data_IF_670919805129
#
_entry.id   IF_670919805129
#
_cell.length_a   1.000
_cell.length_b   1.000
_cell.length_c   1.000
_cell.angle_alpha   90.00
_cell.angle_beta   90.00
_cell.angle_gamma   90.00
#
_symmetry.space_group_name_H-M   'P 1'
#
loop_
_entity.id
_entity.type
_entity.pdbx_description
1 polymer ?
#
# COMPACT_ATOMS: atom_id res chain seq x y z
N UNK A 1 1.29 19.40 5.98
CA UNK A 1 1.89 18.63 7.39
C UNK A 1 2.73 17.71 6.61
N UNK A 2 3.59 17.63 7.18
CA UNK A 2 5.51 16.39 6.57
C UNK A 2 5.09 16.06 4.62
N UNK A 3 5.33 17.38 4.31
CA UNK A 3 6.39 17.23 3.00
C UNK A 3 7.64 16.78 3.18
N UNK A 4 7.83 15.46 3.54
CA UNK A 4 8.57 14.89 3.23
C UNK A 4 9.44 14.97 1.78
N UNK A 5 10.19 15.00 1.33
CA UNK A 5 11.11 15.12 0.12
C UNK A 5 10.50 14.08 -0.43
N UNK A 6 9.64 14.26 -1.84
CA UNK A 6 8.74 13.05 -2.29
C UNK A 6 9.99 12.14 -2.67
N UNK A 7 11.53 12.64 -2.84
CA UNK A 7 12.73 11.06 -3.10
C UNK A 7 12.66 10.24 -1.61
N UNK A 8 12.80 11.20 -0.57
CA UNK A 8 12.80 10.20 0.64
C UNK A 8 11.33 9.56 0.78
N UNK A 9 10.50 10.24 0.25
CA UNK A 9 9.01 8.93 0.53
C UNK A 9 9.29 7.50 0.19
N UNK A 10 9.56 8.02 -1.17
CA UNK A 10 9.68 7.19 -2.15
C UNK A 10 10.55 5.73 -1.74
N UNK A 11 12.07 6.05 -1.76
CA UNK A 11 12.92 5.49 -0.79
C UNK A 11 12.66 4.90 0.29
N UNK A 12 11.98 5.06 1.20
CA UNK A 12 11.98 4.93 2.21
C UNK A 12 11.22 3.22 2.65
N UNK A 13 10.08 2.79 1.36
CA UNK A 13 10.38 1.32 1.13
C UNK A 13 8.80 1.15 2.01
N UNK A 14 9.02 0.53 2.83
CA UNK A 14 8.00 -0.09 4.18
C UNK A 14 8.41 0.56 5.45
N UNK A 15 7.61 1.59 5.73
CA UNK A 15 7.78 2.19 7.16
C UNK A 15 8.20 1.72 8.34
N UNK A 16 9.24 1.67 9.13
CA UNK A 16 10.19 1.24 10.54
C UNK A 16 8.54 0.74 11.50
N UNK A 17 8.12 2.22 11.59
CA UNK A 17 6.83 2.58 12.59
C UNK A 17 5.69 2.63 11.39
N UNK A 18 4.37 1.72 12.19
CA UNK A 18 2.83 1.80 11.63
C UNK A 18 2.21 2.94 11.52
N UNK A 19 2.03 3.31 9.93
CA UNK A 19 1.60 4.70 9.61
C UNK A 19 0.26 4.65 10.43
N UNK A 20 -0.45 5.86 10.51
CA UNK A 20 -1.85 6.13 10.65
C UNK A 20 -2.98 5.20 9.88
N UNK A 21 -3.93 4.55 10.12
CA UNK A 21 -4.91 4.21 9.17
C UNK A 21 -5.62 4.94 8.42
N UNK A 22 -5.60 4.74 7.10
CA UNK A 22 -6.35 5.32 6.09
C UNK A 22 -8.13 5.18 6.23
N UNK A 23 -8.39 6.67 6.38
CA UNK A 23 -10.06 6.77 5.93
C UNK A 23 -10.54 6.37 4.78
N UNK A 24 -11.51 5.73 4.42
CA UNK A 24 -12.51 5.35 3.22
C UNK A 24 -12.72 6.71 2.80
N UNK A 25 -12.37 7.00 1.30
CA UNK A 25 -11.88 8.08 0.60
C UNK A 25 -13.46 8.37 -0.31
N UNK A 26 -14.68 8.75 -0.11
CA UNK A 26 -15.89 8.93 -0.77
C UNK A 26 -15.60 9.62 -2.11
N UNK A 27 -14.54 10.42 -2.67
CA UNK A 27 -14.24 10.99 -3.22
C UNK A 27 -14.10 10.56 -4.58
N UNK A 28 -13.20 9.48 -4.33
CA UNK A 28 -12.42 9.01 -5.08
C UNK A 28 -13.12 7.40 -5.68
N UNK A 29 -13.45 7.23 -6.99
CA UNK A 29 -13.62 6.03 -7.47
C UNK A 29 -12.82 4.37 -7.20
N UNK A 30 -13.71 3.61 -5.91
CA UNK A 30 -12.75 2.40 -5.61
C UNK A 30 -13.60 1.56 -6.31
N UNK A 31 -12.71 0.49 -6.28
CA UNK A 31 -13.08 -0.57 -7.16
C UNK A 31 -14.44 -1.50 -6.30
N UNK A 32 -14.65 -2.06 -7.38
CA UNK A 32 -16.05 -2.70 -6.46
C UNK A 32 -15.85 -3.92 -6.04
N UNK A 33 -16.81 -3.92 -4.86
CA UNK A 33 -16.68 -5.46 -3.81
C UNK A 33 -16.85 -6.73 -4.57
N UNK A 34 -15.64 -7.43 -4.35
CA UNK A 34 -15.63 -8.70 -5.57
C UNK A 34 -16.04 -9.93 -4.07
N UNK A 35 -16.73 -10.57 -4.91
CA UNK A 35 -16.97 -11.95 -4.28
C UNK A 35 -16.07 -12.51 -3.21
N UNK A 36 -16.91 -13.16 -2.24
CA UNK A 36 -16.42 -13.69 -1.09
C UNK A 36 -16.51 -15.39 -1.35
N UNK A 37 -15.25 -15.68 -2.35
CA UNK A 37 -15.15 -17.28 -2.55
C UNK A 37 -14.85 -18.02 -1.77
N UNK A 38 -13.81 -17.53 -0.69
CA UNK A 38 -12.49 -18.02 -0.32
C UNK A 38 -13.34 -19.00 0.85
N UNK A 39 -12.63 -19.91 1.13
CA UNK A 39 -12.72 -20.91 2.30
C UNK A 39 -12.03 -20.19 3.78
N UNK A 40 -13.08 -20.61 4.48
CA UNK A 40 -12.06 -19.97 6.06
C UNK A 40 -10.42 -19.82 6.03
N UNK A 41 -9.87 -21.70 5.50
CA UNK A 41 -8.36 -21.65 5.50
C UNK A 41 -7.64 -21.13 4.66
N UNK A 42 -8.68 -20.87 3.15
CA UNK A 42 -8.01 -19.66 2.27
C UNK A 42 -7.81 -18.06 3.04
N UNK A 43 -8.99 -17.44 3.38
CA UNK A 43 -8.46 -16.45 3.96
C UNK A 43 -7.85 -16.33 5.79
N UNK A 44 -7.65 -17.40 5.52
CA UNK A 44 -6.16 -17.21 7.08
C UNK A 44 -5.02 -17.06 5.75
N UNK A 45 -5.04 -18.27 5.08
CA UNK A 45 -3.62 -18.11 4.38
C UNK A 45 -3.27 -16.80 3.52
N UNK A 46 -4.87 -16.11 2.96
CA UNK A 46 -4.54 -14.99 2.60
C UNK A 46 -3.93 -13.52 3.34
N UNK A 47 -4.52 -14.10 4.75
CA UNK A 47 -3.73 -13.08 6.06
C UNK A 47 -2.36 -13.14 6.01
N UNK A 48 -2.12 -14.52 6.57
CA UNK A 48 -0.54 -15.00 6.57
C UNK A 48 0.13 -14.15 5.25
N UNK A 49 -0.17 -14.50 4.09
CA UNK A 49 0.17 -13.93 3.15
C UNK A 49 0.69 -12.83 2.50
N UNK A 50 -0.34 -11.85 3.31
CA UNK A 50 -0.07 -10.45 3.41
C UNK A 50 0.79 -9.68 3.78
N UNK A 51 1.25 -10.66 5.79
CA UNK A 51 1.91 -10.30 6.47
C UNK A 51 3.25 -10.62 6.10
N UNK A 52 3.44 -11.16 5.39
CA UNK A 52 4.93 -11.57 4.72
C UNK A 52 5.62 -10.50 4.78
N UNK A 53 5.14 -9.48 4.30
CA UNK A 53 5.53 -8.11 3.92
C UNK A 53 6.36 -6.94 5.26
N UNK A 54 5.69 -7.50 6.23
CA UNK A 54 5.80 -6.55 7.66
C UNK A 54 6.67 -7.29 8.45
N UNK A 55 7.24 -6.74 9.63
CA UNK A 55 7.60 -7.10 10.61
C UNK A 55 7.09 -8.08 11.65
N UNK A 56 7.25 -9.14 12.24
CA UNK A 56 6.62 -9.79 13.24
C UNK A 56 5.48 -9.00 14.21
N UNK A 57 6.52 -8.05 15.13
CA UNK A 57 5.73 -7.44 15.97
C UNK A 57 4.97 -6.33 15.41
N UNK A 58 4.62 -5.86 14.29
CA UNK A 58 3.23 -5.58 13.27
C UNK A 58 2.27 -6.61 13.05
N UNK A 59 2.32 -7.60 13.17
CA UNK A 59 1.45 -8.82 12.90
C UNK A 59 0.43 -8.60 13.95
N UNK A 60 0.20 -8.47 14.72
CA UNK A 60 -0.82 -8.16 15.87
C UNK A 60 -2.02 -7.15 15.13
N UNK A 61 -1.66 -5.92 14.90
CA UNK A 61 -2.58 -5.22 14.48
C UNK A 61 -2.33 -5.16 12.68
N UNK A 62 -1.73 -6.11 12.30
CA UNK A 62 -2.03 -6.17 10.06
C UNK A 62 -3.34 -6.68 10.17
N UNK A 63 -2.62 -7.98 11.23
CA UNK A 63 -3.99 -9.14 11.10
C UNK A 63 -5.56 -9.19 10.83
N UNK A 64 -5.61 -8.31 11.99
CA UNK A 64 -7.22 -7.52 11.97
C UNK A 64 -7.61 -6.61 11.15
N UNK A 65 -6.51 -5.58 10.36
CA UNK A 65 -7.07 -4.84 9.81
C UNK A 65 -7.32 -5.58 8.06
N UNK A 66 -5.98 -6.40 7.92
CA UNK A 66 -5.97 -7.13 6.48
C UNK A 66 -7.59 -8.41 6.58
N UNK A 67 -7.88 -9.31 7.44
CA UNK A 67 -8.88 -9.88 7.60
C UNK A 67 -10.24 -8.60 7.57
N UNK A 68 -10.04 -7.26 7.88
CA UNK A 68 -10.99 -6.58 8.02
C UNK A 68 -11.68 -6.46 6.65
N UNK A 69 -10.12 -5.92 5.86
CA UNK A 69 -10.07 -5.51 4.19
C UNK A 69 -10.32 -6.73 3.51
N UNK A 70 -10.39 -7.90 3.76
CA UNK A 70 -10.74 -8.78 2.67
C UNK A 70 -11.99 -9.29 3.38
N UNK A 71 -12.59 -9.30 3.98
CA UNK A 71 -14.09 -9.03 4.72
C UNK A 71 -15.10 -8.23 3.60
N UNK A 72 -14.47 -6.52 3.54
CA UNK A 72 -15.21 -5.28 3.65
C UNK A 72 -14.80 -5.06 1.99
N UNK A 73 -13.55 -5.12 1.52
CA UNK A 73 -13.74 -5.32 -0.26
C UNK A 73 -13.25 -6.43 -0.80
N UNK A 74 -13.67 -7.78 -0.28
CA UNK A 74 -13.02 -8.85 -1.19
C UNK A 74 -11.70 -8.68 -1.64
N UNK A 75 -10.77 -8.05 -0.86
CA UNK A 75 -8.74 -7.61 -1.12
C UNK A 75 -8.52 -7.16 0.31
N UNK A 76 -7.08 -7.63 0.05
CA UNK A 76 -6.42 -7.07 1.19
C UNK A 76 -5.62 -5.53 0.36
N UNK A 77 -5.62 -4.87 0.05
CA UNK A 77 -5.20 -3.49 -0.41
C UNK A 77 -3.96 -2.86 0.39
N UNK A 78 -4.25 -3.24 2.02
CA UNK A 78 -2.90 -2.79 2.82
C UNK A 78 -3.05 -1.31 2.86
N UNK A 79 -4.34 -0.48 3.36
CA UNK A 79 -4.85 0.65 3.02
C UNK A 79 -3.71 2.02 3.76
N UNK A 80 -3.15 1.26 4.90
CA UNK A 80 -2.42 2.02 5.72
C UNK A 80 -1.18 3.14 5.03
N UNK A 81 -0.76 2.23 4.16
CA UNK A 81 0.67 2.23 3.24
C UNK A 81 0.36 3.00 2.14
N UNK A 82 -0.80 3.29 1.72
CA UNK A 82 -0.84 4.19 0.77
C UNK A 82 0.22 5.51 0.18
N UNK A 83 0.57 6.15 0.23
CA UNK A 83 1.09 7.13 0.68
C UNK A 83 0.49 8.19 0.60
N UNK A 84 0.59 9.64 1.39
CA UNK A 84 -0.35 10.70 1.34
C UNK A 84 0.17 11.71 0.34
N UNK A 85 1.55 11.45 -0.48
CA UNK A 85 1.82 12.61 -1.85
C UNK A 85 0.55 11.94 -3.14
N UNK A 86 0.56 13.13 -3.73
CA UNK A 86 -0.45 13.07 -4.96
C UNK A 86 0.59 11.81 -6.09
N UNK A 87 -0.09 10.91 -6.17
CA UNK A 87 0.04 9.82 -7.13
C UNK A 87 0.05 10.12 -8.46
N UNK A 88 1.21 10.76 -9.01
CA UNK A 88 0.86 11.23 -10.13
C UNK A 88 2.39 11.37 -10.91
N UNK A 89 2.63 10.75 -12.55
CA UNK A 89 4.02 11.35 -13.06
C UNK A 89 4.64 12.49 -12.81
N UNK A 90 5.67 12.57 -12.42
CA UNK A 90 7.07 13.51 -11.98
C UNK A 90 7.80 13.64 -13.57
N UNK A 91 8.86 14.84 -12.80
CA UNK A 91 9.69 14.72 -13.85
C UNK A 91 10.72 13.96 -13.45
N UNK A 92 11.40 13.04 -14.37
CA UNK A 92 12.56 12.08 -14.15
C UNK A 92 13.54 11.87 -12.86
N UNK A 93 14.21 13.53 -12.96
CA UNK A 93 15.16 13.76 -11.82
C UNK A 93 14.22 13.59 -10.69
N UNK A 94 13.31 13.87 -10.56
CA UNK A 94 12.79 13.74 -9.33
C UNK A 94 12.54 12.74 -8.49
N UNK A 95 12.82 11.59 -8.92
CA UNK A 95 12.86 10.19 -8.61
C UNK A 95 13.95 9.57 -7.59
N UNK A 96 13.86 9.02 -6.65
CA UNK A 96 15.29 8.80 -6.09
C UNK A 96 15.48 7.06 -6.96
N UNK A 97 16.71 7.36 -8.03
CA UNK A 97 17.47 6.52 -8.38
C UNK A 97 18.59 6.66 -8.83
N UNK A 98 19.37 5.44 -9.06
CA UNK A 98 20.62 5.55 -9.23
C UNK A 98 20.80 5.32 -10.63
N UNK A 99 19.91 4.66 -11.65
CA UNK A 99 19.98 4.65 -13.29
C UNK A 99 18.55 5.14 -13.64
N UNK A 100 18.59 5.77 -14.28
CA UNK A 100 17.66 6.77 -15.65
C UNK A 100 16.74 5.46 -15.64
N UNK A 101 16.91 4.41 -16.08
CA UNK A 101 15.89 3.46 -16.32
C UNK A 101 14.75 3.49 -15.09
N UNK A 102 15.91 2.90 -14.00
CA UNK A 102 14.53 2.70 -12.50
C UNK A 102 13.61 4.03 -12.53
N UNK A 103 14.40 4.93 -12.78
CA UNK A 103 13.39 6.19 -12.87
C UNK A 103 12.33 6.79 -13.61
N UNK A 104 12.80 6.36 -14.76
CA UNK A 104 11.95 5.83 -15.50
C UNK A 104 10.21 4.53 -15.78
N UNK A 105 11.21 3.59 -15.09
CA UNK A 105 10.10 2.75 -14.29
C UNK A 105 8.95 3.11 -13.34
N UNK A 106 9.68 4.19 -12.12
CA UNK A 106 9.01 4.65 -11.18
C UNK A 106 8.20 5.74 -11.45
N UNK A 107 8.21 6.53 -12.70
CA UNK A 107 7.58 7.47 -13.56
C UNK A 107 6.58 6.76 -14.37
N UNK A 108 6.74 5.38 -14.92
CA UNK A 108 5.62 4.55 -15.03
C UNK A 108 4.02 3.73 -14.39
N UNK A 109 4.76 3.92 -13.27
CA UNK A 109 4.34 3.24 -11.99
C UNK A 109 3.43 4.32 -11.48
N UNK A 110 4.38 5.43 -11.29
CA UNK A 110 3.18 6.40 -10.51
C UNK A 110 2.44 7.05 -11.71
N UNK A 111 1.97 7.01 -13.34
CA UNK A 111 1.37 7.30 -13.99
C UNK A 111 0.07 6.01 -13.99
N UNK A 112 0.12 5.47 -13.74
CA UNK A 112 -0.82 4.31 -13.83
C UNK A 112 -1.81 3.83 -12.61
#
# INVERSE_FOLDING_TARGET
MASGDFKTLVAEGIPGSLPAPKLYDPDINHAPKREDVLTEKEKKLAVKNALRYFRPELHKTLAVEFARELKEYGRIYMYRFRPDYEIKARHIDEYPSRSRHAAAIMLMISNN
#
